data_IF_498884235637
#
_entry.id   IF_498884235637
#
_cell.length_a   1.000
_cell.length_b   1.000
_cell.length_c   1.000
_cell.angle_alpha   90.00
_cell.angle_beta   90.00
_cell.angle_gamma   90.00
#
_symmetry.space_group_name_H-M   'P 1'
#
loop_
_entity.id
_entity.type
_entity.pdbx_description
1 polymer ?
#
# COMPACT_ATOMS: atom_id res chain seq x y z
N UNK A 1 16.05 5.88 5.25
CA UNK A 1 16.31 6.44 6.09
C UNK A 1 17.20 5.79 6.93
N UNK A 2 18.37 6.97 6.93
CA UNK A 2 20.23 6.21 7.68
C UNK A 2 19.70 5.61 9.12
N UNK A 3 19.08 6.40 10.19
CA UNK A 3 18.52 6.14 11.59
C UNK A 3 18.27 4.38 11.64
N UNK A 4 17.28 3.73 10.91
CA UNK A 4 17.05 2.21 11.50
C UNK A 4 18.15 1.49 10.93
N UNK A 5 18.65 2.05 9.83
CA UNK A 5 20.36 0.93 9.40
C UNK A 5 21.59 0.82 10.02
N UNK A 6 21.73 1.52 10.69
CA UNK A 6 22.23 1.91 11.88
C UNK A 6 22.26 1.35 13.09
N UNK A 7 20.98 0.90 13.60
CA UNK A 7 19.99 0.21 14.74
C UNK A 7 20.72 -1.43 14.31
N UNK A 8 20.78 -1.93 13.09
CA UNK A 8 20.99 -3.22 12.49
C UNK A 8 19.64 -3.86 12.64
N UNK A 9 18.64 -3.51 12.67
CA UNK A 9 17.57 -3.98 12.48
C UNK A 9 16.57 -4.15 11.52
N UNK A 10 17.26 -3.32 10.54
CA UNK A 10 16.92 -3.52 8.90
C UNK A 10 17.64 -3.50 7.63
N UNK A 11 17.44 -4.82 6.97
CA UNK A 11 18.50 -4.83 5.83
C UNK A 11 18.08 -3.27 4.94
N UNK A 12 19.32 -3.39 3.67
CA UNK A 12 19.21 -2.08 2.96
C UNK A 12 17.72 -2.40 2.07
N UNK A 13 17.04 -3.82 2.21
CA UNK A 13 16.12 -4.11 1.24
C UNK A 13 15.19 -3.75 1.81
N UNK A 14 15.09 -3.90 3.23
CA UNK A 14 13.74 -3.76 4.15
C UNK A 14 13.23 -2.21 4.16
N UNK A 15 14.61 -1.13 3.83
CA UNK A 15 14.65 -0.35 4.03
C UNK A 15 13.57 1.13 2.63
N UNK A 16 13.54 0.34 1.67
CA UNK A 16 12.81 0.96 0.53
C UNK A 16 11.38 0.07 0.97
N UNK A 17 11.29 -1.12 1.02
CA UNK A 17 10.08 -1.32 1.45
C UNK A 17 9.43 -0.63 2.43
N UNK A 18 9.96 -0.05 3.31
CA UNK A 18 9.50 1.01 4.15
C UNK A 18 9.27 2.27 3.95
N UNK A 19 9.86 2.90 3.07
CA UNK A 19 9.89 3.73 2.49
C UNK A 19 9.03 3.97 1.32
N UNK A 20 8.63 2.86 0.85
CA UNK A 20 7.56 2.95 -0.19
C UNK A 20 6.21 2.59 0.73
N UNK A 21 5.74 2.65 1.66
CA UNK A 21 4.88 1.79 3.00
C UNK A 21 4.56 3.34 3.49
N UNK A 22 5.78 4.36 3.79
CA UNK A 22 5.21 5.45 4.44
C UNK A 22 4.43 6.11 3.15
N UNK A 23 5.40 6.19 1.81
CA UNK A 23 4.86 7.06 0.82
C UNK A 23 3.53 7.01 0.39
N UNK A 24 2.97 5.43 0.15
CA UNK A 24 1.77 4.92 0.06
C UNK A 24 0.77 5.58 1.16
N UNK A 25 1.19 5.57 2.52
CA UNK A 25 0.31 6.03 3.27
C UNK A 25 0.20 7.57 2.97
N UNK A 26 0.85 8.30 2.98
CA UNK A 26 0.70 9.92 2.96
C UNK A 26 -0.15 10.10 1.24
N UNK A 27 -0.43 9.62 0.24
CA UNK A 27 -0.86 9.25 -0.91
C UNK A 27 -2.39 9.40 -0.22
N UNK A 28 -2.51 7.92 0.54
CA UNK A 28 -3.52 7.46 1.37
C UNK A 28 -4.75 8.99 2.22
N UNK A 29 -3.50 9.39 2.49
CA UNK A 29 -4.29 10.87 3.42
C UNK A 29 -4.47 11.45 2.84
N UNK A 30 -3.49 11.96 1.66
CA UNK A 30 -4.21 13.09 0.84
C UNK A 30 -5.42 13.05 0.31
N UNK A 31 -5.66 11.77 -0.37
CA UNK A 31 -6.85 11.39 -0.88
C UNK A 31 -7.95 11.25 -0.31
N UNK A 32 -7.54 10.33 1.05
CA UNK A 32 -8.60 10.84 2.07
C UNK A 32 -9.08 11.94 2.48
N UNK A 33 -8.29 13.10 2.62
CA UNK A 33 -8.52 14.51 3.07
C UNK A 33 -9.70 15.25 1.64
N UNK A 34 -9.02 15.11 0.35
CA UNK A 34 -9.18 15.38 -0.95
C UNK A 34 -11.07 15.52 -0.47
N UNK A 35 -11.54 13.92 -0.69
CA UNK A 35 -12.75 13.12 -0.33
C UNK A 35 -13.61 13.69 0.80
N UNK A 36 -13.24 13.84 2.01
CA UNK A 36 -13.53 15.30 2.97
C UNK A 36 -14.15 16.62 2.20
N UNK A 37 -13.11 16.85 2.12
CA UNK A 37 -13.20 18.51 1.46
C UNK A 37 -14.46 18.27 0.17
N UNK A 38 -14.20 17.86 -0.80
CA UNK A 38 -14.56 17.44 -2.47
C UNK A 38 -16.21 16.42 -2.13
N UNK A 39 -16.16 15.67 -1.22
CA UNK A 39 -17.18 14.18 -1.63
C UNK A 39 -16.53 13.39 -2.07
N UNK A 40 -17.27 12.36 -2.44
CA UNK A 40 -17.30 11.24 -3.48
C UNK A 40 -17.54 11.20 -4.78
N UNK A 41 -18.56 12.54 -5.54
CA UNK A 41 -19.00 12.39 -6.22
C UNK A 41 -19.85 13.92 -6.11
N UNK A 42 -19.69 14.35 -7.47
CA UNK A 42 -20.27 15.66 -7.65
C UNK A 42 -20.83 15.75 -8.81
N UNK A 43 -22.39 16.92 -9.01
CA UNK A 43 -23.32 16.73 -10.02
C UNK A 43 -22.81 17.36 -11.56
N UNK A 44 -22.91 16.83 -12.39
CA UNK A 44 -22.35 16.90 -13.83
C UNK A 44 -23.66 17.56 -14.51
N UNK A 45 -23.40 18.54 -14.82
CA UNK A 45 -24.37 19.65 -15.78
C UNK A 45 -23.74 19.67 -16.86
N UNK A 46 -24.78 19.28 -18.45
CA UNK A 46 -24.67 19.57 -19.56
C UNK A 46 -25.09 21.28 -19.89
N UNK A 47 -24.37 22.00 -20.88
CA UNK A 47 -24.99 23.19 -21.60
C UNK A 47 -25.84 22.75 -22.66
N UNK A 48 -27.48 23.38 -22.64
CA UNK A 48 -28.00 22.93 -23.78
C UNK A 48 -27.52 24.07 -24.70
N UNK A 49 -27.58 23.61 -25.89
CA UNK A 49 -27.16 24.73 -27.07
C UNK A 49 -28.79 24.14 -28.35
N UNK A 50 -29.20 26.08 -28.67
CA UNK A 50 -30.04 25.75 -29.87
C UNK A 50 -29.06 25.58 -30.58
N UNK A 51 -30.09 25.81 -31.91
CA UNK A 51 -29.38 25.52 -33.46
C UNK A 51 -28.42 26.46 -33.82
N UNK A 52 -28.28 27.91 -33.11
CA UNK A 52 -26.77 28.59 -33.39
C UNK A 52 -25.77 28.21 -32.96
N UNK A 53 -25.86 27.59 -31.29
CA UNK A 53 -25.23 27.21 -30.78
C UNK A 53 -24.65 28.12 -29.52
N UNK A 54 -26.04 29.13 -29.33
CA UNK A 54 -25.84 29.37 -28.36
C UNK A 54 -26.90 28.66 -26.76
N UNK A 55 -25.69 29.18 -25.63
CA UNK A 55 -26.51 28.15 -24.50
C UNK A 55 -27.64 28.98 -23.96
N UNK A 56 -28.79 27.93 -23.80
CA UNK A 56 -29.66 28.33 -23.39
C UNK A 56 -30.37 27.64 -22.18
N UNK A 57 -29.43 26.99 -21.74
CA UNK A 57 -29.91 26.25 -19.95
C UNK A 57 -28.92 25.25 -19.75
N UNK A 58 -28.97 25.04 -18.58
CA UNK A 58 -28.22 23.26 -18.12
C UNK A 58 -28.86 22.69 -17.52
N UNK A 59 -28.28 21.18 -18.29
CA UNK A 59 -29.62 20.12 -18.04
C UNK A 59 -28.39 18.99 -17.29
N UNK A 60 -28.97 18.62 -16.22
CA UNK A 60 -28.39 17.65 -15.75
C UNK A 60 -28.10 16.38 -15.59
N UNK A 61 -26.75 15.88 -15.89
CA UNK A 61 -26.24 14.80 -16.93
C UNK A 61 -25.88 13.58 -15.81
N UNK A 62 -25.92 13.77 -14.80
CA UNK A 62 -25.32 12.69 -13.80
C UNK A 62 -24.26 12.88 -12.91
N UNK A 63 -23.75 11.73 -12.49
CA UNK A 63 -22.94 12.01 -11.53
C UNK A 63 -21.03 11.93 -12.06
N UNK A 64 -20.12 12.94 -11.74
CA UNK A 64 -19.28 13.26 -11.87
C UNK A 64 -18.36 11.84 -10.27
N UNK A 65 -17.52 10.76 -10.53
CA UNK A 65 -16.83 10.48 -9.72
C UNK A 65 -15.59 11.65 -8.94
N UNK A 66 -15.38 11.69 -7.82
CA UNK A 66 -13.86 12.32 -7.48
C UNK A 66 -12.90 10.88 -7.79
N UNK A 67 -12.29 11.40 -8.52
CA UNK A 67 -10.62 10.82 -8.62
C UNK A 67 -10.20 10.29 -7.11
N UNK A 68 -10.21 10.83 -6.37
CA UNK A 68 -9.53 10.46 -5.21
C UNK A 68 -10.14 9.34 -4.58
N UNK A 69 -11.40 9.40 -4.48
CA UNK A 69 -11.62 7.29 -4.50
C UNK A 69 -11.28 6.66 -4.94
N UNK A 70 -10.65 6.49 -6.49
CA UNK A 70 -9.54 5.63 -7.04
C UNK A 70 -8.06 5.38 -6.29
N UNK A 71 -7.71 6.32 -6.33
CA UNK A 71 -6.59 6.73 -5.09
C UNK A 71 -6.29 5.86 -3.97
N UNK A 72 -7.09 6.57 -3.08
CA UNK A 72 -7.48 6.07 -1.56
C UNK A 72 -7.33 4.76 -1.94
N UNK A 73 -8.16 4.29 -2.60
CA UNK A 73 -8.58 2.63 -2.75
C UNK A 73 -7.04 1.80 -3.12
N UNK A 74 -6.39 2.30 -3.99
CA UNK A 74 -5.38 1.43 -4.91
C UNK A 74 -4.27 2.06 -3.87
N UNK A 75 -4.00 2.72 -3.11
CA UNK A 75 -2.93 3.39 -1.97
C UNK A 75 -3.52 2.26 -0.69
N UNK A 76 -4.62 2.34 -0.57
CA UNK A 76 -5.20 0.96 0.64
C UNK A 76 -4.57 -0.23 0.40
N UNK A 77 -4.93 -1.06 -1.35
CA UNK A 77 -4.33 -2.26 -1.61
C UNK A 77 -3.25 -2.25 -1.02
N UNK A 78 -2.44 -1.07 -1.85
CA UNK A 78 -0.57 -1.17 -1.60
C UNK A 78 -0.34 -1.32 -0.43
N UNK A 79 -0.87 -0.61 0.74
CA UNK A 79 -0.53 -0.24 2.52
C UNK A 79 -0.39 -1.88 2.87
N UNK A 80 -1.89 -2.34 2.08
CA UNK A 80 -2.32 -3.75 2.48
C UNK A 80 -0.74 -4.78 2.15
N UNK A 81 -0.73 -5.08 1.28
CA UNK A 81 0.21 -5.65 0.25
C UNK A 81 1.50 -5.44 1.12
N UNK A 82 2.39 -4.05 1.11
CA UNK A 82 3.76 -3.58 1.55
C UNK A 82 3.72 -4.02 2.90
N UNK A 83 2.40 -4.06 3.65
CA UNK A 83 2.47 -4.29 5.44
C UNK A 83 2.42 -5.78 5.47
N UNK A 84 1.27 -6.84 4.75
CA UNK A 84 2.05 -8.07 5.08
C UNK A 84 3.38 -8.40 4.91
N UNK A 85 4.22 -7.58 3.54
CA UNK A 85 5.48 -7.65 3.28
C UNK A 85 6.26 -7.58 4.67
N UNK A 86 5.95 -6.80 5.31
CA UNK A 86 6.34 -6.12 6.70
C UNK A 86 6.07 -7.04 7.89
N UNK A 87 5.39 -7.94 7.65
CA UNK A 87 5.04 -8.78 9.05
C UNK A 87 3.83 -8.34 9.40
N UNK A 88 3.43 -6.58 8.90
CA UNK A 88 2.15 -5.86 9.97
C UNK A 88 1.01 -6.86 10.03
N UNK A 89 0.66 -8.40 9.79
CA UNK A 89 -0.37 -8.91 9.77
C UNK A 89 -0.08 -10.38 10.90
N UNK A 90 -1.12 -11.44 11.18
CA UNK A 90 -0.59 -12.06 12.50
C UNK A 90 -0.17 -13.19 11.26
N UNK A 91 -0.95 -13.94 10.32
CA UNK A 91 -0.19 -14.70 9.21
C UNK A 91 1.15 -14.24 8.66
N UNK A 92 1.53 -13.13 8.16
CA UNK A 92 2.48 -12.24 7.79
C UNK A 92 3.36 -13.16 9.04
N UNK A 93 3.12 -12.30 10.24
CA UNK A 93 4.50 -12.84 11.19
C UNK A 93 4.69 -14.10 11.30
N UNK A 94 3.35 -14.84 11.32
CA UNK A 94 3.83 -16.61 11.44
C UNK A 94 4.44 -17.42 10.45
N UNK A 95 4.20 -16.78 9.40
CA UNK A 95 5.39 -17.23 7.59
C UNK A 95 6.97 -16.72 8.23
N UNK A 96 6.84 -15.61 8.38
CA UNK A 96 8.57 -14.91 8.64
C UNK A 96 9.15 -15.72 10.08
N UNK A 97 8.29 -15.88 11.24
CA UNK A 97 8.85 -16.67 12.38
C UNK A 97 8.88 -18.56 11.78
N UNK A 98 8.15 -18.70 10.66
CA UNK A 98 8.85 -20.12 10.80
C UNK A 98 9.47 -20.69 9.68
N UNK A 99 9.77 -19.06 8.62
CA UNK A 99 11.43 -18.96 7.66
C UNK A 99 12.19 -18.83 8.89
N UNK A 100 12.12 -17.65 9.62
CA UNK A 100 13.23 -17.69 10.84
C UNK A 100 13.43 -18.60 11.54
N UNK A 101 12.00 -19.83 11.82
CA UNK A 101 13.00 -21.25 12.57
C UNK A 101 13.69 -21.97 11.74
N UNK A 102 13.60 -22.52 10.40
CA UNK A 102 14.44 -22.93 9.82
C UNK A 102 15.77 -22.58 9.63
N UNK A 103 15.95 -22.04 9.08
CA UNK A 103 17.61 -21.40 9.68
C UNK A 103 18.59 -22.16 10.91
N UNK A 104 18.05 -23.37 11.25
CA UNK A 104 19.08 -23.47 12.38
C UNK A 104 18.37 -25.22 12.46
N UNK A 105 18.59 -25.82 11.57
CA UNK A 105 19.01 -27.40 11.66
C UNK A 105 20.10 -26.75 10.92
N UNK A 106 21.24 -27.38 11.47
CA UNK A 106 23.06 -27.80 11.47
C UNK A 106 22.85 -28.91 10.07
N UNK A 107 23.29 -29.05 9.48
CA UNK A 107 23.51 -29.68 8.45
C UNK A 107 23.31 -30.84 9.09
N UNK A 108 22.98 -32.43 8.17
CA UNK A 108 23.33 -33.48 8.95
C UNK A 108 24.35 -34.04 8.96
N UNK A 109 25.45 -33.47 7.85
CA UNK A 109 26.81 -33.41 8.05
C UNK A 109 27.56 -33.24 9.52
N UNK A 110 27.09 -31.96 9.85
CA UNK A 110 27.82 -31.12 11.15
C UNK A 110 26.88 -31.87 12.34
N UNK A 111 25.99 -32.71 12.52
CA UNK A 111 25.24 -33.58 13.39
C UNK A 111 25.87 -34.51 13.49
N UNK A 112 26.40 -34.91 12.31
CA UNK A 112 27.06 -36.50 12.60
C UNK A 112 28.85 -36.13 12.94
N UNK A 113 29.31 -35.35 13.07
CA UNK A 113 30.43 -34.65 13.47
C UNK A 113 30.36 -34.39 14.38
N UNK A 114 29.38 -33.95 15.12
CA UNK A 114 29.06 -33.41 16.44
C UNK A 114 28.77 -34.36 17.37
N UNK A 115 28.41 -35.72 16.70
CA UNK A 115 28.08 -36.72 17.44
C UNK A 115 29.32 -37.99 17.30
N UNK A 116 30.12 -37.60 16.54
CA UNK A 116 31.19 -38.37 16.35
C UNK A 116 31.01 -39.75 15.62
N UNK A 117 29.96 -39.43 14.60
CA UNK A 117 29.70 -40.65 13.61
C UNK A 117 30.59 -40.54 12.59
N UNK A 118 31.07 -39.39 12.03
CA UNK A 118 31.84 -38.99 11.42
C UNK A 118 33.62 -37.74 11.57
#
# INVERSE_FOLDING_TARGET
MPFLESTGRVQRIDAAVVEQYCSEYEIYRQAYKDIQENGIQSKLYVSLQDSTGNIIGKDFAGYRKNPAVATMNDALKQLKSIGSQLGLSPQARQELMQIASHKKEKSMAEQFKEAGLI
#
